data_IF_103365871951
#
_entry.id   IF_103365871951
#
_cell.length_a   1.000
_cell.length_b   1.000
_cell.length_c   1.000
_cell.angle_alpha   90.00
_cell.angle_beta   90.00
_cell.angle_gamma   90.00
#
_symmetry.space_group_name_H-M   'P 1'
#
loop_
_entity.id
_entity.type
_entity.pdbx_description
1 polymer ?
#
# COMPACT_ATOMS: atom_id res chain seq x y z
N UNK A 1 -1.53 13.54 18.80
CA UNK A 1 -1.74 13.05 17.66
C UNK A 1 -2.84 11.99 17.63
N UNK A 2 -3.66 12.22 17.02
CA UNK A 2 -5.02 11.70 16.89
C UNK A 2 -4.95 9.75 16.45
N UNK A 3 -5.26 9.09 17.52
CA UNK A 3 -5.77 7.83 17.34
C UNK A 3 -5.44 6.86 16.22
N UNK A 4 -6.14 7.22 14.64
CA UNK A 4 -6.46 7.39 13.91
C UNK A 4 -4.87 6.97 13.15
N UNK A 5 -4.31 8.87 12.91
CA UNK A 5 -3.08 9.60 12.97
C UNK A 5 -1.85 8.11 13.07
N UNK A 6 -2.44 7.74 14.80
CA UNK A 6 -1.25 6.70 15.15
C UNK A 6 -1.20 5.33 14.43
N UNK A 7 -2.84 5.11 13.81
CA UNK A 7 -2.81 3.58 13.42
C UNK A 7 -2.59 3.63 11.71
N UNK A 8 -2.54 4.84 10.76
CA UNK A 8 -2.00 5.21 9.65
C UNK A 8 -0.55 5.36 10.21
N UNK A 9 0.32 5.63 10.99
CA UNK A 9 1.80 5.85 10.75
C UNK A 9 2.21 4.31 10.89
N UNK A 10 1.60 3.59 12.02
CA UNK A 10 1.76 1.86 11.98
C UNK A 10 1.38 1.28 10.85
N UNK A 11 0.47 1.27 9.82
CA UNK A 11 0.22 0.77 8.69
C UNK A 11 1.22 1.31 7.45
N UNK A 12 1.61 2.30 7.99
CA UNK A 12 2.64 3.08 6.79
C UNK A 12 3.88 2.61 7.26
N UNK A 13 4.78 2.36 8.49
CA UNK A 13 5.76 1.80 8.64
C UNK A 13 5.73 -0.26 8.08
N UNK A 14 4.41 -0.53 9.01
CA UNK A 14 4.07 -2.34 8.07
C UNK A 14 4.25 -2.40 6.48
N UNK A 15 3.61 -0.98 5.57
CA UNK A 15 4.17 -1.39 4.52
C UNK A 15 5.45 -1.13 3.84
N UNK A 16 6.29 -0.32 4.66
CA UNK A 16 7.68 -0.10 4.16
C UNK A 16 8.32 -1.36 4.70
N UNK A 17 8.01 -2.00 5.82
CA UNK A 17 9.05 -3.34 6.39
C UNK A 17 8.29 -4.40 5.55
N UNK A 18 6.92 -4.42 5.12
CA UNK A 18 6.79 -5.01 3.98
C UNK A 18 7.56 -5.31 2.96
N UNK A 19 7.61 -3.65 2.32
CA UNK A 19 8.54 -3.90 0.79
C UNK A 19 10.18 -3.84 1.05
N UNK A 20 10.27 -3.52 2.41
CA UNK A 20 12.12 -4.02 2.31
C UNK A 20 12.53 -5.34 2.47
N UNK A 21 11.02 -6.15 2.78
CA UNK A 21 11.57 -7.72 3.18
C UNK A 21 11.33 -8.53 2.19
N UNK A 22 10.36 -8.19 1.35
CA UNK A 22 9.50 -8.33 -0.25
C UNK A 22 11.23 -8.52 -1.36
N UNK A 23 12.14 -7.33 -1.05
CA UNK A 23 13.19 -7.66 -2.16
C UNK A 23 13.97 -8.39 -1.82
N UNK A 24 14.45 -8.92 -0.83
CA UNK A 24 15.48 -10.19 -0.40
C UNK A 24 14.57 -11.50 -0.41
N UNK A 25 13.35 -11.62 -0.17
CA UNK A 25 12.57 -13.11 -0.61
C UNK A 25 12.26 -13.26 -2.37
N UNK A 26 11.97 -11.67 -3.33
CA UNK A 26 12.27 -12.30 -4.58
C UNK A 26 13.85 -12.75 -5.01
N UNK A 27 14.62 -12.24 -4.32
CA UNK A 27 15.95 -12.69 -4.98
C UNK A 27 16.53 -13.93 -4.40
N UNK A 28 16.39 -14.32 -3.63
CA UNK A 28 15.94 -15.81 -3.02
C UNK A 28 15.42 -16.54 -3.70
N UNK A 29 13.89 -16.36 -4.18
CA UNK A 29 13.02 -17.62 -4.52
C UNK A 29 13.62 -17.59 -6.21
N UNK A 30 13.91 -16.56 -7.08
CA UNK A 30 14.96 -16.44 -8.07
C UNK A 30 16.11 -17.44 -8.75
N UNK A 31 16.76 -17.34 -7.19
CA UNK A 31 18.04 -18.58 -7.42
C UNK A 31 17.40 -20.07 -7.16
N UNK A 32 16.15 -20.48 -6.46
CA UNK A 32 15.70 -21.64 -6.88
C UNK A 32 15.06 -21.94 -7.77
N UNK A 33 15.20 -21.15 -8.73
CA UNK A 33 14.46 -20.81 -10.26
C UNK A 33 15.78 -21.02 -11.37
N UNK A 34 16.96 -20.97 -11.08
CA UNK A 34 18.00 -21.24 -12.02
C UNK A 34 18.02 -22.19 -13.07
N UNK A 35 17.50 -23.53 -12.51
CA UNK A 35 17.35 -24.48 -13.24
C UNK A 35 16.82 -24.17 -14.76
N UNK A 36 15.29 -23.32 -14.39
CA UNK A 36 14.01 -23.25 -15.01
C UNK A 36 13.93 -21.85 -15.30
N UNK A 37 14.62 -21.22 -16.62
CA UNK A 37 15.19 -20.25 -17.64
C UNK A 37 13.80 -19.50 -17.57
N UNK A 38 12.21 -19.85 -18.46
CA UNK A 38 11.67 -19.31 -18.79
C UNK A 38 10.67 -19.27 -17.44
N UNK A 39 10.55 -19.94 -16.09
CA UNK A 39 9.79 -20.21 -15.00
C UNK A 39 10.08 -18.55 -14.47
N UNK A 40 11.48 -18.63 -14.26
CA UNK A 40 12.72 -17.40 -13.64
C UNK A 40 12.45 -16.18 -14.64
N UNK A 41 12.54 -16.02 -15.67
CA UNK A 41 12.14 -14.84 -16.00
C UNK A 41 10.43 -14.40 -15.93
N UNK A 42 9.26 -15.18 -15.74
CA UNK A 42 8.20 -15.13 -15.78
C UNK A 42 7.91 -14.61 -14.46
N UNK A 43 8.60 -15.20 -13.23
CA UNK A 43 8.63 -14.50 -12.10
C UNK A 43 8.75 -13.16 -11.53
N UNK A 44 10.65 -12.91 -12.19
CA UNK A 44 10.74 -12.11 -12.40
C UNK A 44 9.89 -10.97 -12.65
N UNK A 45 9.62 -10.92 -13.85
CA UNK A 45 9.07 -10.09 -14.29
C UNK A 45 7.60 -9.23 -13.53
N UNK A 46 6.76 -10.59 -13.18
CA UNK A 46 5.75 -10.54 -11.98
C UNK A 46 6.07 -9.46 -10.59
N UNK A 47 7.40 -10.30 -9.87
CA UNK A 47 7.87 -9.51 -9.07
C UNK A 47 8.45 -8.38 -9.06
N UNK A 48 8.77 -7.85 -10.31
CA UNK A 48 9.34 -6.47 -10.89
C UNK A 48 8.43 -5.92 -10.74
N UNK A 49 7.15 -6.26 -11.33
CA UNK A 49 5.97 -5.22 -11.63
C UNK A 49 4.93 -5.11 -10.05
N UNK A 50 5.21 -6.42 -9.25
CA UNK A 50 4.64 -6.16 -8.27
C UNK A 50 5.41 -4.87 -7.36
N UNK A 51 7.02 -4.99 -7.21
CA UNK A 51 7.49 -4.58 -6.43
C UNK A 51 7.60 -3.13 -7.09
N UNK A 52 7.14 -2.83 -7.87
CA UNK A 52 7.56 -0.93 -8.24
C UNK A 52 5.46 -0.58 -7.86
N UNK A 53 4.50 -1.41 -7.97
CA UNK A 53 3.42 -0.64 -7.18
C UNK A 53 3.33 -1.14 -6.10
N UNK A 54 4.10 -1.83 -5.13
CA UNK A 54 4.40 -1.24 -4.18
C UNK A 54 5.25 -0.73 -3.49
N UNK A 55 6.46 -0.42 -4.24
CA UNK A 55 6.82 1.24 -4.22
C UNK A 55 6.40 2.47 -4.50
N UNK A 56 5.36 2.54 -5.50
CA UNK A 56 4.41 3.89 -5.47
C UNK A 56 3.33 3.76 -4.29
N UNK A 57 2.84 2.72 -3.88
CA UNK A 57 2.45 2.63 -2.40
C UNK A 57 2.61 3.19 -1.67
N UNK A 58 4.07 2.72 -0.94
CA UNK A 58 4.90 3.25 0.11
C UNK A 58 4.88 4.67 -0.26
N UNK A 59 5.51 5.14 -0.73
CA UNK A 59 5.81 6.33 -1.41
C UNK A 59 4.42 7.04 -1.32
N UNK A 60 3.24 6.84 -2.33
CA UNK A 60 1.85 7.64 -1.71
C UNK A 60 1.32 7.61 -0.28
N UNK A 61 1.55 6.33 0.14
CA UNK A 61 1.06 5.96 1.98
C UNK A 61 2.22 7.28 2.63
N UNK A 62 3.28 7.31 2.59
CA UNK A 62 4.04 8.55 3.45
C UNK A 62 4.45 9.81 2.70
N UNK A 63 3.18 9.90 1.33
CA UNK A 63 2.63 11.24 1.18
C UNK A 63 1.51 11.95 1.84
N UNK A 64 0.31 10.68 1.73
CA UNK A 64 -0.89 10.94 2.76
C UNK A 64 -0.67 11.49 3.97
N UNK A 65 0.24 10.20 4.85
CA UNK A 65 0.34 10.55 6.46
C UNK A 65 0.99 11.84 6.62
N UNK A 66 1.72 12.25 6.07
CA UNK A 66 2.39 14.11 6.27
C UNK A 66 1.41 15.23 5.28
N UNK A 67 1.30 15.07 4.50
CA UNK A 67 0.31 16.08 3.38
C UNK A 67 -1.16 16.15 4.37
N UNK A 68 -1.25 14.91 5.06
CA UNK A 68 -2.91 14.96 5.50
C UNK A 68 -4.00 14.75 4.19
N UNK A 69 -3.32 14.56 2.79
CA UNK A 69 -4.29 14.69 1.85
C UNK A 69 -4.80 13.31 1.18
N UNK A 70 -6.56 13.02 1.48
CA UNK A 70 -6.59 11.61 0.93
C UNK A 70 -6.66 11.11 0.37
N UNK A 71 -5.82 12.08 -0.98
CA UNK A 71 -5.82 11.52 -2.64
C UNK A 71 -5.01 10.52 -2.48
N UNK A 72 -3.66 10.91 -1.33
CA UNK A 72 -2.92 10.04 -1.52
C UNK A 72 -2.86 8.70 -0.79
N UNK A 73 -3.75 8.43 0.18
CA UNK A 73 -4.22 7.34 1.01
C UNK A 73 -4.55 5.99 -0.37
N UNK A 74 -5.65 6.95 -0.95
CA UNK A 74 -6.54 6.42 -2.39
C UNK A 74 -5.94 6.01 -3.13
N UNK A 75 -4.65 6.72 -3.70
CA UNK A 75 -4.16 5.82 -4.56
C UNK A 75 -2.78 4.52 -4.54
N UNK A 76 -2.52 4.90 -2.58
CA UNK A 76 -1.85 4.36 -2.44
C UNK A 76 -2.58 2.87 -1.64
N UNK A 77 -4.12 2.73 -1.74
CA UNK A 77 -4.66 1.94 -1.79
C UNK A 77 -5.20 1.17 -2.68
N UNK A 78 -5.50 1.93 -3.60
CA UNK A 78 -5.46 1.10 -4.97
C UNK A 78 -4.13 0.70 -6.09
N UNK A 79 -2.71 1.07 -5.94
CA UNK A 79 -2.13 0.29 -5.84
C UNK A 79 -1.16 -1.10 -5.54
N UNK A 80 -2.30 -1.08 -3.68
CA UNK A 80 -1.71 -2.49 -2.84
C UNK A 80 -2.46 -3.34 -3.71
N UNK A 81 -3.55 -2.69 -3.95
CA UNK A 81 -5.28 -4.30 -4.25
C UNK A 81 -4.39 -4.50 -5.88
N UNK A 82 -3.84 -3.71 -7.05
CA UNK A 82 -3.35 -4.23 -7.98
C UNK A 82 -2.44 -4.91 -7.83
N UNK A 83 -0.94 -4.46 -6.83
CA UNK A 83 0.36 -4.76 -6.56
C UNK A 83 -0.14 -6.57 -6.11
N UNK A 84 -1.41 -6.56 -5.11
CA UNK A 84 -1.46 -7.88 -4.46
C UNK A 84 -2.15 -8.67 -5.54
N UNK A 85 -2.93 -8.60 -6.18
CA UNK A 85 -3.73 -9.65 -7.52
C UNK A 85 -2.49 -10.03 -8.45
N UNK A 86 -1.36 -9.54 -8.62
CA UNK A 86 -0.68 -9.61 -9.24
C UNK A 86 0.57 -10.40 -8.48
N UNK A 87 0.54 -10.65 -7.14
CA UNK A 87 1.31 -11.43 -6.44
C UNK A 87 0.30 -12.21 -5.56
N UNK A 88 -0.12 -13.19 -5.74
CA UNK A 88 -1.74 -13.71 -4.82
C UNK A 88 -1.15 -13.77 -3.26
N UNK A 89 0.17 -14.53 -3.08
CA UNK A 89 0.97 -14.94 -1.78
C UNK A 89 0.18 -13.85 -0.81
N UNK A 90 0.99 -12.27 -1.47
CA UNK A 90 1.24 -10.96 -0.86
C UNK A 90 -0.52 -10.33 -0.08
N UNK A 91 -1.31 -11.17 -0.33
CA UNK A 91 -2.67 -10.72 -0.24
C UNK A 91 -2.74 -10.50 1.30
N UNK A 92 -2.04 -12.13 2.10
CA UNK A 92 -1.96 -12.37 3.47
C UNK A 92 -2.00 -11.01 4.23
N UNK A 93 -0.89 -10.15 3.65
CA UNK A 93 -0.75 -8.85 4.39
C UNK A 93 -1.16 -7.39 3.95
N UNK A 94 -1.06 -7.48 2.64
CA UNK A 94 -1.70 -6.39 1.99
C UNK A 94 -3.25 -6.26 2.28
N UNK A 95 -4.55 -7.45 2.76
CA UNK A 95 -5.79 -7.04 2.70
C UNK A 95 -5.72 -6.18 4.31
N UNK A 96 -4.99 -6.48 5.19
CA UNK A 96 -4.60 -5.94 6.47
C UNK A 96 -4.94 -4.50 6.18
N UNK A 97 -3.97 -4.37 5.83
CA UNK A 97 -2.85 -2.65 5.51
C UNK A 97 -3.86 -2.09 4.53
N UNK A 98 -4.98 -2.78 3.41
CA UNK A 98 -5.88 -2.37 2.95
C UNK A 98 -7.06 -1.50 3.80
N UNK A 99 -7.26 -2.53 4.78
CA UNK A 99 -8.51 -2.09 5.68
C UNK A 99 -8.24 -1.14 6.60
N UNK A 100 -7.14 -1.29 6.61
CA UNK A 100 -6.48 0.23 7.59
C UNK A 100 -6.72 1.15 7.03
N UNK A 101 -6.19 1.09 6.11
CA UNK A 101 -6.35 2.89 5.41
C UNK A 101 -7.91 3.31 5.07
N UNK A 102 -8.59 2.03 4.59
CA UNK A 102 -10.07 2.61 4.16
C UNK A 102 -10.66 3.59 5.63
N UNK A 103 -10.54 2.55 6.64
CA UNK A 103 -10.82 2.99 8.28
C UNK A 103 -10.31 4.57 8.60
N UNK A 104 -8.78 4.58 7.97
CA UNK A 104 -8.03 5.86 8.03
C UNK A 104 -8.10 7.24 6.98
N UNK A 105 -9.22 7.09 6.14
CA UNK A 105 -9.75 7.86 5.10
C UNK A 105 -11.08 8.59 6.03
N UNK A 106 -10.96 9.63 6.97
CA UNK A 106 -12.17 9.84 7.37
C UNK A 106 -12.87 10.70 6.18
N UNK A 107 -14.60 10.57 6.57
CA UNK A 107 -14.70 11.81 5.80
C UNK A 107 -14.82 13.14 5.92
N UNK A 108 -15.06 13.78 4.77
CA UNK A 108 -15.04 15.26 4.67
C UNK A 108 -16.16 16.03 6.10
N UNK A 109 -15.63 16.72 6.07
CA UNK A 109 -16.86 17.49 7.50
C UNK A 109 -17.38 18.27 6.54
N UNK A 110 -18.43 18.02 5.69
CA UNK A 110 -19.17 18.97 5.24
C UNK A 110 -19.53 19.74 6.39
N UNK A 111 -19.08 21.34 5.62
CA UNK A 111 -18.81 22.41 6.75
C UNK A 111 -20.61 22.93 7.23
N UNK A 112 -20.69 22.44 8.70
CA UNK A 112 -21.85 22.92 9.46
C UNK A 112 -22.18 24.51 8.75
N UNK A 113 -21.07 25.13 8.24
CA UNK A 113 -20.90 26.79 8.19
C UNK A 113 -21.98 26.88 6.84
N UNK A 114 -22.58 26.25 6.51
CA UNK A 114 -23.92 26.35 6.07
C UNK A 114 -24.93 26.51 6.23
N UNK A 115 -25.56 25.99 7.20
CA UNK A 115 -26.43 26.25 8.14
C UNK A 115 -27.19 27.23 8.83
N UNK A 116 -25.72 27.89 9.12
CA UNK A 116 -26.05 29.16 9.85
C UNK A 116 -26.46 30.47 9.03
N UNK A 117 -25.97 29.86 7.47
CA UNK A 117 -26.17 31.45 6.69
C UNK A 117 -27.49 31.37 6.24
N UNK A 118 -28.10 30.72 6.24
CA UNK A 118 -29.64 30.70 6.00
C UNK A 118 -30.57 30.58 7.09
N UNK A 119 -30.55 30.54 8.36
CA UNK A 119 -31.08 30.68 9.62
C UNK A 119 -31.32 32.42 9.84
#
# INVERSE_FOLDING_TARGET
MTKKRKWLFINTLMLTLYFMVSIPYYLIEIVKLENFAVLAALYFALVFIHGVLIFFAVATQWLGYLSKLKIWLVISTVAMLIGGVLFFVSLIVIVPLVIINIFSIEKPIKNQDEIVNEA
#
